data_IF_799017936517
#
_entry.id   IF_799017936517
#
_cell.length_a   1.000
_cell.length_b   1.000
_cell.length_c   1.000
_cell.angle_alpha   90.00
_cell.angle_beta   90.00
_cell.angle_gamma   90.00
#
_symmetry.space_group_name_H-M   'P 1'
#
loop_
_entity.id
_entity.type
_entity.pdbx_description
1 polymer ?
#
# COMPACT_ATOMS: atom_id res chain seq x y z
N UNK A 1 -34.47 -5.28 9.69
CA UNK A 1 -34.86 -5.27 8.03
C UNK A 1 -33.30 -4.21 7.45
N UNK A 2 -32.40 -5.52 7.25
CA UNK A 2 -31.27 -5.04 6.80
C UNK A 2 -31.07 -4.72 5.55
N UNK A 3 -31.38 -3.41 5.03
CA UNK A 3 -31.17 -3.09 3.70
C UNK A 3 -29.47 -3.62 3.27
N UNK A 4 -29.85 -4.60 2.54
CA UNK A 4 -28.39 -5.14 2.06
C UNK A 4 -28.07 -4.07 0.47
N UNK A 5 -27.90 -3.00 0.50
CA UNK A 5 -27.46 -2.23 -0.57
C UNK A 5 -26.32 -2.69 -1.34
N UNK A 6 -26.03 -3.53 -2.22
CA UNK A 6 -24.68 -3.86 -2.96
C UNK A 6 -24.19 -2.59 -3.31
N UNK A 7 -22.86 -2.24 -2.58
CA UNK A 7 -22.14 -1.57 -2.97
C UNK A 7 -21.43 -1.72 -4.21
N UNK A 8 -21.97 -0.43 -5.26
CA UNK A 8 -22.20 -0.43 -6.59
C UNK A 8 -20.15 -0.16 -6.48
N UNK A 9 -19.50 -1.38 -7.34
CA UNK A 9 -18.74 -0.86 -7.92
C UNK A 9 -18.31 0.45 -8.50
N UNK A 10 -17.82 1.35 -8.13
CA UNK A 10 -17.71 2.59 -8.95
C UNK A 10 -16.33 2.32 -9.77
N UNK A 11 -16.36 1.59 -11.23
CA UNK A 11 -15.58 1.50 -11.84
C UNK A 11 -14.80 2.72 -12.08
N UNK A 12 -15.53 3.58 -12.51
CA UNK A 12 -14.99 4.81 -12.65
C UNK A 12 -13.84 5.50 -11.95
N UNK A 13 -14.27 5.10 -10.48
CA UNK A 13 -13.25 5.55 -9.50
C UNK A 13 -11.69 4.38 -9.57
N UNK A 14 -12.50 3.01 -9.85
CA UNK A 14 -11.17 2.24 -9.78
C UNK A 14 -10.53 2.28 -10.82
N UNK A 15 -11.20 2.50 -12.32
CA UNK A 15 -9.82 2.98 -13.35
C UNK A 15 -9.41 4.49 -13.27
N UNK A 16 -9.81 4.81 -12.76
CA UNK A 16 -8.79 6.30 -12.28
C UNK A 16 -7.61 6.29 -11.33
N UNK A 17 -8.20 5.19 -10.20
CA UNK A 17 -7.23 4.60 -9.25
C UNK A 17 -6.24 3.87 -10.33
N UNK A 18 -6.33 3.03 -10.77
CA UNK A 18 -5.91 2.13 -11.90
C UNK A 18 -4.54 2.99 -12.36
N UNK A 19 -5.39 4.18 -13.27
CA UNK A 19 -4.30 4.73 -14.09
C UNK A 19 -3.80 6.12 -13.50
N UNK A 20 -3.76 5.91 -12.37
CA UNK A 20 -2.81 7.25 -11.29
C UNK A 20 -1.80 6.15 -10.79
N UNK A 21 -1.74 5.06 -10.63
CA UNK A 21 -1.10 3.98 -9.90
C UNK A 21 0.07 3.52 -11.42
N UNK A 22 -0.50 3.62 -12.59
CA UNK A 22 0.32 3.30 -13.73
C UNK A 22 1.20 4.97 -13.79
N UNK A 23 1.00 5.95 -13.32
CA UNK A 23 2.12 6.54 -13.65
C UNK A 23 3.34 6.98 -13.07
N UNK A 24 4.70 7.58 -13.43
CA UNK A 24 5.71 7.22 -13.15
C UNK A 24 6.22 6.05 -12.84
N UNK A 25 7.32 5.43 -11.95
CA UNK A 25 7.85 3.97 -11.64
C UNK A 25 7.68 3.98 -10.45
N UNK A 26 6.68 3.81 -10.05
CA UNK A 26 6.68 2.43 -8.76
C UNK A 26 7.40 1.69 -8.29
N UNK A 27 7.66 0.59 -9.29
CA UNK A 27 8.56 -0.63 -9.07
C UNK A 27 9.79 0.21 -8.79
N UNK A 28 10.80 0.98 -8.90
CA UNK A 28 11.96 1.46 -9.13
C UNK A 28 11.70 1.79 -7.67
N UNK A 29 10.45 2.72 -7.38
CA UNK A 29 10.78 3.00 -5.63
C UNK A 29 10.69 1.82 -4.76
N UNK A 30 9.52 0.91 -5.19
CA UNK A 30 9.52 -0.57 -4.54
C UNK A 30 10.55 -1.46 -4.21
N UNK A 31 11.40 -1.05 -5.23
CA UNK A 31 12.91 -2.18 -5.20
C UNK A 31 13.89 -0.73 -4.58
N UNK A 32 13.82 0.26 -4.55
CA UNK A 32 15.31 1.12 -4.26
C UNK A 32 14.76 2.03 -2.47
N UNK A 33 13.98 1.81 -2.42
CA UNK A 33 13.78 2.52 -1.12
C UNK A 33 12.47 1.78 -0.18
N UNK A 34 11.34 0.96 -0.52
CA UNK A 34 10.59 -0.04 0.02
C UNK A 34 10.73 -1.59 0.20
N UNK A 35 12.15 -1.89 -0.21
CA UNK A 35 12.37 -3.59 -0.59
C UNK A 35 12.10 -3.95 0.98
N UNK A 36 12.87 -3.31 1.78
CA UNK A 36 12.87 -3.92 2.67
C UNK A 36 11.49 -4.46 3.87
N UNK A 37 10.74 -3.52 3.58
CA UNK A 37 9.02 -4.12 4.16
C UNK A 37 8.79 -5.23 3.88
N UNK A 38 8.99 -5.95 2.63
CA UNK A 38 8.79 -6.95 2.22
C UNK A 38 9.30 -8.35 3.15
N UNK A 39 10.84 -8.57 3.61
CA UNK A 39 11.07 -9.53 4.87
C UNK A 39 10.27 -9.23 6.14
N UNK A 40 10.47 -8.09 6.06
CA UNK A 40 9.53 -7.75 7.60
C UNK A 40 8.25 -8.13 7.47
N UNK A 41 7.51 -8.11 6.58
CA UNK A 41 5.77 -8.35 6.93
C UNK A 41 5.82 -10.17 6.39
N UNK A 42 6.68 -10.52 5.60
CA UNK A 42 6.68 -12.15 5.78
C UNK A 42 7.23 -12.45 6.74
N UNK A 43 8.32 -12.44 7.50
CA UNK A 43 8.50 -12.93 8.73
C UNK A 43 7.61 -12.44 9.95
N UNK A 44 7.00 -11.15 9.93
CA UNK A 44 5.53 -10.96 11.08
C UNK A 44 4.70 -11.34 10.68
N UNK A 45 4.13 -12.34 9.78
CA UNK A 45 3.05 -13.06 9.21
C UNK A 45 3.14 -14.37 9.35
N UNK A 46 4.74 -14.68 9.34
CA UNK A 46 5.31 -16.40 9.73
C UNK A 46 5.63 -17.16 8.57
N UNK A 47 5.43 -16.61 6.85
CA UNK A 47 4.91 -16.88 6.50
C UNK A 47 6.03 -17.75 5.58
N UNK A 48 5.67 -19.34 5.16
CA UNK A 48 7.17 -20.22 5.11
C UNK A 48 5.79 -21.11 4.32
N UNK A 49 6.93 -22.48 3.90
CA UNK A 49 6.62 -23.66 2.93
C UNK A 49 5.34 -24.23 3.09
N UNK A 50 4.70 -24.47 1.90
CA UNK A 50 3.09 -25.49 1.68
C UNK A 50 1.79 -24.56 2.48
N UNK A 51 2.30 -23.16 2.79
CA UNK A 51 1.07 -21.84 3.06
C UNK A 51 0.45 -21.04 1.68
N UNK A 52 -1.04 -21.08 1.46
CA UNK A 52 -1.26 -20.56 0.47
C UNK A 52 -1.67 -18.91 1.05
N UNK A 53 -1.02 -18.25 0.34
CA UNK A 53 -0.57 -16.64 0.71
C UNK A 53 -1.30 -15.94 -0.52
N UNK A 54 -2.30 -14.90 -0.08
CA UNK A 54 -2.35 -13.88 -0.74
C UNK A 54 -1.96 -12.47 -0.67
N UNK A 55 -1.57 -12.10 -1.36
CA UNK A 55 -0.99 -10.70 -1.46
C UNK A 55 -1.71 -9.42 -2.18
N UNK A 56 -2.78 -8.57 -1.42
CA UNK A 56 -3.79 -7.55 -1.77
C UNK A 56 -3.06 -6.18 -2.20
N UNK A 57 -3.36 -5.75 -3.50
CA UNK A 57 -2.49 -4.64 -3.68
C UNK A 57 -1.52 -4.60 -4.11
N UNK A 58 -0.62 -5.79 -4.69
CA UNK A 58 1.02 -6.12 -4.59
C UNK A 58 1.52 -5.17 -4.97
N UNK A 59 1.37 -4.42 -5.87
CA UNK A 59 2.17 -3.74 -6.87
C UNK A 59 3.06 -4.56 -7.80
N UNK A 60 3.93 -4.00 -7.84
CA UNK A 60 5.01 -4.92 -8.50
C UNK A 60 5.73 -5.87 -7.90
N UNK A 61 5.40 -6.60 -6.41
CA UNK A 61 5.29 -7.73 -6.13
C UNK A 61 6.65 -7.66 -5.00
N UNK A 62 6.62 -6.25 -4.69
CA UNK A 62 7.38 -5.77 -3.15
C UNK A 62 7.74 -7.15 -1.74
N UNK A 63 6.02 -7.41 -1.51
CA UNK A 63 5.94 -8.43 -0.41
C UNK A 63 5.95 -10.09 -1.01
N UNK A 64 5.13 -9.98 -2.61
CA UNK A 64 4.63 -11.40 -3.18
C UNK A 64 5.79 -12.27 -3.38
N UNK A 65 7.45 -11.24 -4.00
CA UNK A 65 8.46 -12.32 -4.32
C UNK A 65 9.06 -12.72 -2.92
N UNK A 66 9.52 -12.35 -2.08
CA UNK A 66 9.61 -12.26 -0.63
C UNK A 66 9.10 -13.56 -0.09
N UNK A 67 7.82 -13.77 0.07
CA UNK A 67 6.81 -14.85 0.41
C UNK A 67 6.90 -15.85 -0.35
N UNK A 68 7.04 -15.61 -1.87
CA UNK A 68 7.43 -17.16 -2.64
C UNK A 68 8.53 -17.45 -2.08
N UNK A 69 9.52 -16.93 -1.96
CA UNK A 69 11.03 -17.43 -1.73
C UNK A 69 11.13 -18.11 -0.47
N UNK A 70 10.12 -17.99 0.61
CA UNK A 70 9.87 -19.32 1.21
C UNK A 70 9.58 -20.35 1.09
N UNK A 71 8.97 -20.54 -0.05
CA UNK A 71 8.25 -22.12 -0.62
C UNK A 71 6.74 -21.86 -0.26
N UNK A 72 6.00 -20.66 -0.12
CA UNK A 72 4.59 -20.37 0.09
C UNK A 72 4.10 -19.98 -1.35
N UNK A 73 2.80 -21.28 -1.53
CA UNK A 73 1.85 -20.59 -2.94
C UNK A 73 1.35 -19.35 -3.12
N UNK A 74 1.83 -18.23 -3.60
CA UNK A 74 1.78 -16.80 -3.53
C UNK A 74 0.74 -16.98 -4.47
N UNK A 75 -0.63 -15.93 -4.40
CA UNK A 75 -1.86 -15.21 -5.40
C UNK A 75 -1.37 -13.97 -4.95
N UNK A 76 -0.89 -13.15 -6.41
CA UNK A 76 -0.51 -11.43 -6.26
C UNK A 76 -1.56 -10.86 -7.01
N UNK A 77 -2.39 -10.00 -6.13
CA UNK A 77 -3.58 -8.93 -6.63
C UNK A 77 -2.94 -7.32 -6.47
N UNK A 78 -3.58 -6.99 -7.61
CA UNK A 78 -3.56 -5.37 -7.69
C UNK A 78 -4.56 -5.45 -8.47
N UNK A 79 -5.28 -3.98 -8.90
CA UNK A 79 -6.05 -3.23 -9.69
C UNK A 79 -5.55 -2.57 -10.59
N UNK A 80 -3.87 -2.75 -10.85
CA UNK A 80 -3.40 -1.75 -11.90
C UNK A 80 -2.52 -3.05 -12.86
N UNK A 81 -2.69 -3.36 -14.02
CA UNK A 81 -2.26 -4.88 -14.72
C UNK A 81 -0.75 -4.18 -15.45
N UNK A 82 -0.17 -3.40 -15.27
CA UNK A 82 0.73 -3.01 -15.67
C UNK A 82 2.42 -3.13 -14.71
N UNK A 83 1.57 -3.10 -13.27
CA UNK A 83 1.87 -3.02 -12.20
C UNK A 83 2.42 -4.71 -11.76
N UNK A 84 1.06 -5.49 -11.80
CA UNK A 84 0.98 -7.03 -12.30
C UNK A 84 2.38 -7.25 -12.83
N UNK A 85 2.36 -7.30 -14.19
CA UNK A 85 3.34 -7.37 -15.30
C UNK A 85 4.61 -7.16 -15.04
N UNK A 86 4.73 -6.27 -14.34
CA UNK A 86 6.63 -5.90 -13.65
C UNK A 86 6.39 -6.67 -12.52
N UNK A 87 5.98 -7.25 -11.56
CA UNK A 87 5.72 -8.37 -10.97
C UNK A 87 5.78 -9.45 -11.51
N UNK A 88 5.41 -9.94 -12.51
CA UNK A 88 5.62 -11.17 -13.28
C UNK A 88 7.15 -11.24 -13.50
N UNK A 89 7.70 -10.13 -14.05
CA UNK A 89 9.01 -10.04 -15.49
C UNK A 89 10.04 -10.70 -14.03
N UNK A 90 9.61 -9.92 -12.41
CA UNK A 90 10.62 -9.52 -11.54
C UNK A 90 10.52 -11.01 -10.57
N UNK A 91 10.00 -11.83 -10.94
CA UNK A 91 9.39 -13.08 -9.94
C UNK A 91 10.15 -14.12 -11.39
N UNK A 92 10.20 -14.06 -12.71
CA UNK A 92 10.85 -14.97 -13.49
C UNK A 92 12.15 -14.55 -13.75
N UNK A 93 12.76 -13.10 -13.58
CA UNK A 93 14.09 -13.13 -13.43
C UNK A 93 14.70 -13.68 -12.02
N UNK A 94 13.66 -14.13 -11.33
CA UNK A 94 14.69 -14.31 -9.59
C UNK A 94 14.23 -16.16 -9.93
N UNK A 95 13.46 -16.49 -10.83
CA UNK A 95 13.29 -18.07 -11.02
C UNK A 95 11.91 -18.62 -10.12
N UNK A 96 11.46 -17.68 -10.22
CA UNK A 96 10.17 -17.84 -8.87
C UNK A 96 8.94 -18.06 -9.89
N UNK A 97 7.73 -18.74 -9.14
CA UNK A 97 6.22 -18.92 -9.77
C UNK A 97 5.50 -18.52 -8.70
N UNK A 98 4.57 -17.63 -9.14
CA UNK A 98 3.42 -17.14 -8.74
C UNK A 98 2.25 -17.35 -9.28
N UNK A 99 1.02 -16.86 -9.00
CA UNK A 99 -0.24 -16.51 -9.46
C UNK A 99 -0.67 -15.36 -9.71
N UNK A 100 -0.88 -14.62 -10.70
CA UNK A 100 -1.23 -13.36 -10.65
C UNK A 100 -2.92 -13.08 -11.25
N UNK A 101 -3.57 -12.01 -10.36
CA UNK A 101 -4.77 -11.74 -10.98
C UNK A 101 -5.01 -9.89 -10.50
N UNK A 102 -6.12 -9.68 -11.80
CA UNK A 102 -6.18 -8.40 -11.44
C UNK A 102 -7.46 -8.27 -10.77
N UNK A 103 -7.49 -7.40 -9.45
CA UNK A 103 -9.03 -7.39 -8.81
C UNK A 103 -9.00 -6.41 -7.74
N UNK A 104 -9.79 -5.77 -7.64
CA UNK A 104 -9.90 -4.58 -6.59
C UNK A 104 -9.98 -4.98 -5.02
N UNK A 105 -9.35 -4.47 -3.98
CA UNK A 105 -8.87 -4.73 -2.82
C UNK A 105 -10.28 -4.83 -2.36
N UNK A 106 -11.76 -4.07 -2.30
CA UNK A 106 -12.97 -4.19 -1.94
C UNK A 106 -14.00 -4.74 -2.61
N UNK A 107 -13.19 -6.05 -3.49
CA UNK A 107 -14.18 -7.10 -3.63
C UNK A 107 -13.32 -8.10 -4.62
N UNK A 108 -12.97 -8.77 -3.53
CA UNK A 108 -11.84 -10.21 -4.02
C UNK A 108 -12.00 -11.10 -4.45
N UNK A 109 -12.35 -11.46 -6.22
CA UNK A 109 -12.62 -12.43 -6.50
C UNK A 109 -12.30 -13.60 -5.89
N UNK A 110 -12.36 -14.31 -4.72
CA UNK A 110 -11.61 -15.52 -3.81
C UNK A 110 -13.26 -15.93 -3.18
N UNK A 111 -12.90 -17.14 -2.40
CA UNK A 111 -13.86 -17.34 -1.71
C UNK A 111 -13.50 -17.03 -0.23
N UNK A 112 -14.53 -17.66 0.99
CA UNK A 112 -14.19 -17.21 2.17
C UNK A 112 -13.41 -18.38 2.26
N UNK A 113 -11.97 -18.15 3.42
CA UNK A 113 -11.49 -18.82 3.65
C UNK A 113 -10.12 -19.10 3.17
N UNK A 114 -10.52 -19.01 1.79
CA UNK A 114 -9.06 -19.56 0.78
C UNK A 114 -8.03 -19.45 0.72
N UNK A 115 -7.28 -19.14 1.62
CA UNK A 115 -5.66 -18.63 2.04
C UNK A 115 -5.41 -18.79 3.78
N UNK A 116 -4.52 -19.34 4.13
CA UNK A 116 -4.23 -19.41 4.78
C UNK A 116 -3.33 -18.11 5.89
N UNK A 117 -2.99 -17.18 4.72
CA UNK A 117 -2.42 -15.85 4.87
C UNK A 117 -2.59 -14.69 4.22
N UNK A 118 -3.20 -13.65 4.76
CA UNK A 118 -3.62 -12.45 3.64
C UNK A 118 -2.84 -11.36 3.76
N UNK A 119 -2.09 -10.58 3.07
CA UNK A 119 -1.73 -9.68 3.56
C UNK A 119 -1.73 -8.24 2.75
N UNK A 120 -1.17 -7.36 3.25
CA UNK A 120 -1.06 -6.07 2.20
C UNK A 120 -0.07 -4.96 2.50
N UNK A 121 1.02 -4.77 2.17
CA UNK A 121 1.87 -3.50 2.45
C UNK A 121 1.68 -2.90 1.33
N UNK A 122 1.38 -1.09 2.31
CA UNK A 122 1.39 0.00 1.68
C UNK A 122 0.12 0.00 0.58
N UNK A 123 -0.08 -1.07 0.09
CA UNK A 123 -1.03 -1.00 -1.09
C UNK A 123 -2.68 -0.56 -0.25
N UNK A 124 -3.14 -1.16 0.38
CA UNK A 124 -4.75 -1.63 0.62
C UNK A 124 -5.05 -0.51 1.02
N UNK A 125 -4.22 0.55 2.01
CA UNK A 125 -4.36 1.85 2.75
C UNK A 125 -4.73 2.57 1.18
N UNK A 126 -4.84 2.76 0.25
CA UNK A 126 -5.51 3.42 -0.90
C UNK A 126 -6.82 2.68 -1.33
N UNK A 127 -7.23 1.77 -0.95
CA UNK A 127 -8.68 1.47 -1.53
C UNK A 127 -9.32 2.75 -0.31
N UNK A 128 -10.69 3.20 -1.45
CA UNK A 128 -11.83 4.43 -1.42
C UNK A 128 -12.69 3.68 0.03
N UNK A 129 -12.87 2.33 0.16
CA UNK A 129 -13.73 2.30 1.31
C UNK A 129 -12.56 1.25 1.97
N UNK A 130 -12.03 1.84 3.11
CA UNK A 130 -11.33 1.34 3.94
C UNK A 130 -11.66 0.47 4.81
N UNK A 131 -13.42 0.15 4.88
CA UNK A 131 -14.25 -0.83 5.93
C UNK A 131 -14.07 -2.34 4.37
N UNK A 132 -14.40 -2.15 3.48
CA UNK A 132 -14.43 -2.85 2.54
C UNK A 132 -13.68 -3.75 2.18
N UNK A 133 -12.13 -3.06 2.44
CA UNK A 133 -11.35 -3.63 2.00
C UNK A 133 -11.20 -4.30 3.16
N UNK A 134 -10.87 -3.81 4.36
CA UNK A 134 -10.25 -4.75 5.89
C UNK A 134 -11.58 -6.17 5.78
N UNK A 135 -13.12 -5.81 4.91
CA UNK A 135 -13.90 -6.86 5.47
C UNK A 135 -13.14 -7.84 4.61
N UNK A 136 -13.04 -7.95 3.72
CA UNK A 136 -12.20 -8.51 2.57
C UNK A 136 -10.46 -9.58 2.58
N UNK A 137 -10.09 -8.65 3.21
CA UNK A 137 -9.00 -9.26 3.84
C UNK A 137 -9.25 -10.63 5.00
N UNK A 138 -10.16 -9.92 5.67
CA UNK A 138 -10.73 -10.89 6.48
C UNK A 138 -11.72 -12.08 6.23
N UNK A 139 -12.37 -12.22 5.23
CA UNK A 139 -13.84 -12.45 4.53
C UNK A 139 -12.73 -13.69 4.22
N UNK A 140 -11.59 -13.50 3.44
CA UNK A 140 -10.19 -14.34 2.32
C UNK A 140 -9.59 -15.29 2.85
N UNK A 141 -9.22 -14.90 3.88
CA UNK A 141 -8.42 -15.54 5.02
C UNK A 141 -9.16 -16.64 5.80
N UNK A 142 -8.94 -17.77 6.09
CA UNK A 142 -9.70 -18.76 6.70
C UNK A 142 -9.58 -18.63 7.77
N UNK A 143 -10.42 -19.42 9.00
CA UNK A 143 -10.15 -19.40 10.39
C UNK A 143 -8.98 -19.91 10.89
N UNK A 144 -8.41 -19.05 11.95
CA UNK A 144 -6.90 -19.57 12.34
C UNK A 144 -5.85 -18.74 11.42
N UNK A 145 -6.43 -18.23 10.25
CA UNK A 145 -5.36 -17.82 9.42
C UNK A 145 -4.49 -16.69 9.99
N UNK A 146 -3.50 -16.26 9.29
CA UNK A 146 -2.65 -14.77 9.79
C UNK A 146 -3.51 -13.52 8.80
N UNK A 147 -3.83 -12.54 8.99
CA UNK A 147 -3.71 -11.21 8.55
C UNK A 147 -2.19 -10.52 9.10
N UNK A 148 -1.70 -9.84 7.62
CA UNK A 148 -0.90 -9.10 7.96
C UNK A 148 -1.04 -7.67 7.12
N UNK A 149 -0.79 -6.78 8.09
CA UNK A 149 -0.55 -5.39 6.82
C UNK A 149 0.44 -4.03 7.23
N UNK A 150 1.33 -3.89 6.84
CA UNK A 150 1.65 -2.87 6.91
C UNK A 150 1.15 -1.21 6.31
N UNK A 151 1.58 -0.18 6.91
CA UNK A 151 1.10 1.27 6.37
C UNK A 151 1.73 1.92 7.01
N UNK A 152 2.01 3.38 5.98
CA UNK A 152 2.17 4.90 6.90
C UNK A 152 1.49 5.06 7.61
N UNK A 153 2.16 5.99 8.84
CA UNK A 153 1.61 6.31 9.79
C UNK A 153 1.19 7.75 9.41
N UNK A 154 -0.04 8.56 10.00
CA UNK A 154 -0.32 9.89 9.63
C UNK A 154 0.61 10.59 10.01
N UNK A 155 1.48 10.75 10.66
CA UNK A 155 1.90 11.37 11.72
C UNK A 155 4.23 11.67 11.04
N UNK A 156 4.37 10.04 10.32
CA UNK A 156 5.34 9.74 9.71
C UNK A 156 5.36 10.87 8.27
N UNK A 157 6.70 10.69 7.97
CA UNK A 157 6.78 11.35 6.68
C UNK A 157 5.76 10.92 5.46
N UNK A 158 5.52 10.43 4.96
CA UNK A 158 4.39 9.33 4.19
C UNK A 158 3.25 9.86 4.53
N UNK A 159 2.17 9.94 5.55
CA UNK A 159 1.74 10.72 5.85
C UNK A 159 1.01 12.03 6.02
N UNK A 160 2.03 12.67 6.09
CA UNK A 160 2.10 14.13 6.21
C UNK A 160 2.45 14.50 4.77
N UNK A 161 3.14 14.05 3.63
CA UNK A 161 3.29 14.28 2.35
C UNK A 161 1.98 13.81 1.78
N UNK A 162 1.24 12.88 2.35
CA UNK A 162 0.61 12.23 1.10
C UNK A 162 -0.88 13.75 1.62
N UNK A 163 -1.14 13.67 2.60
CA UNK A 163 -1.78 15.54 3.62
C UNK A 163 -1.45 16.57 2.57
N UNK A 164 -0.50 17.01 1.80
CA UNK A 164 -0.15 17.62 1.50
C UNK A 164 -0.37 17.79 -0.05
N UNK A 165 -0.45 16.90 -0.66
CA UNK A 165 -0.90 16.63 -1.66
C UNK A 165 -2.02 16.86 -1.86
N UNK A 166 -3.04 16.11 -0.99
CA UNK A 166 -4.87 15.86 -0.92
C UNK A 166 -5.56 17.02 -1.96
N UNK A 167 -5.32 18.59 -1.58
CA UNK A 167 -5.90 19.46 -1.94
C UNK A 167 -5.65 19.69 -3.57
N UNK A 168 -4.92 18.77 -4.31
CA UNK A 168 -4.46 18.96 -5.33
C UNK A 168 -4.50 17.46 -5.83
N UNK A 169 -5.43 17.02 -5.55
CA UNK A 169 -5.92 15.42 -6.00
C UNK A 169 -7.63 15.51 -5.86
N UNK A 170 -7.96 15.63 -6.90
CA UNK A 170 -9.53 15.28 -7.30
C UNK A 170 -10.12 14.24 -6.93
N UNK A 171 -9.51 13.31 -7.22
CA UNK A 171 -9.67 11.46 -7.01
C UNK A 171 -9.56 10.98 -5.86
N UNK A 172 -8.68 11.78 -4.95
CA UNK A 172 -8.62 11.87 -3.82
C UNK A 172 -9.86 12.72 -2.74
N UNK A 173 -11.35 12.80 -3.38
CA UNK A 173 -12.36 13.27 -2.86
C UNK A 173 -12.11 13.61 -1.17
N UNK A 174 -12.47 14.89 -0.69
CA UNK A 174 -12.63 15.17 0.66
C UNK A 174 -13.70 14.32 1.42
N UNK A 175 -14.55 13.76 1.07
CA UNK A 175 -15.40 12.90 1.32
C UNK A 175 -14.49 11.25 1.81
N UNK A 176 -13.42 10.69 0.89
CA UNK A 176 -13.22 10.14 1.49
C UNK A 176 -12.00 9.75 2.63
N UNK A 177 -11.48 8.82 3.24
CA UNK A 177 -10.96 9.09 4.46
C UNK A 177 -9.23 9.14 4.02
N UNK A 178 -8.77 9.86 4.57
CA UNK A 178 -7.11 9.76 4.62
C UNK A 178 -7.05 8.18 4.26
N UNK A 179 -5.78 7.81 3.58
CA UNK A 179 -5.38 6.63 3.38
C UNK A 179 -4.07 6.38 4.98
N UNK A 180 -3.56 7.39 5.15
CA UNK A 180 -2.51 7.17 6.01
C UNK A 180 -3.57 6.47 7.69
N UNK A 181 -4.76 6.78 7.29
CA UNK A 181 -5.53 6.48 8.92
C UNK A 181 -5.28 4.46 9.48
N UNK A 182 -5.20 4.13 8.10
CA UNK A 182 -4.43 2.25 8.53
C UNK A 182 -3.19 2.31 8.92
N UNK A 183 -2.08 3.72 9.48
CA UNK A 183 -1.66 3.67 10.17
C UNK A 183 -1.39 4.20 11.64
N UNK A 184 -2.82 4.44 12.03
CA UNK A 184 -3.29 4.69 13.73
C UNK A 184 -3.68 3.12 13.38
N UNK A 185 -3.20 2.70 14.82
CA UNK A 185 -3.57 1.23 15.44
C UNK A 185 -5.18 1.08 15.44
N UNK A 186 -5.88 2.49 16.41
CA UNK A 186 -7.17 2.13 16.78
C UNK A 186 -7.73 2.45 15.92
N UNK A 187 -7.57 2.60 14.41
CA UNK A 187 -8.17 2.51 13.36
C UNK A 187 -8.21 1.34 12.69
N UNK A 188 -7.35 0.69 12.57
CA UNK A 188 -6.96 -0.57 11.50
C UNK A 188 -7.44 -1.05 12.51
N UNK A 189 -7.57 -1.70 13.89
CA UNK A 189 -7.99 -2.49 14.75
C UNK A 189 -9.21 -2.16 14.62
N UNK A 190 -10.10 -1.42 14.36
CA UNK A 190 -11.55 -1.23 14.66
C UNK A 190 -11.85 -1.46 13.05
N UNK A 191 -11.08 -1.24 11.85
CA UNK A 191 -11.60 -1.96 10.81
C UNK A 191 -11.36 -3.29 10.93
N UNK A 192 -10.77 -4.26 11.08
CA UNK A 192 -10.29 -5.77 11.50
C UNK A 192 -11.63 -6.26 12.49
N UNK A 193 -12.46 -5.38 13.62
CA UNK A 193 -13.37 -5.70 14.23
C UNK A 193 -12.94 -7.21 14.97
N UNK A 194 -14.58 -7.62 15.54
CA UNK A 194 -14.38 -8.59 15.91
C UNK A 194 -14.55 -9.85 14.68
N UNK A 195 -14.12 -9.96 13.64
CA UNK A 195 -13.12 -10.59 12.80
C UNK A 195 -12.54 -11.53 13.05
N UNK A 196 -11.60 -10.66 13.95
CA UNK A 196 -10.00 -11.20 14.14
C UNK A 196 -9.90 -11.40 15.57
N UNK A 197 -8.67 -12.12 16.44
CA UNK A 197 -8.13 -11.77 17.25
C UNK A 197 -6.89 -11.95 17.50
N UNK A 198 -5.92 -11.73 18.38
CA UNK A 198 -4.65 -11.64 19.05
C UNK A 198 -3.84 -10.57 18.32
N UNK A 199 -4.40 -9.60 17.69
CA UNK A 199 -3.91 -8.45 17.19
C UNK A 199 -2.83 -7.90 17.85
N UNK A 200 -1.47 -8.16 17.02
CA UNK A 200 -0.65 -6.96 17.29
C UNK A 200 0.04 -6.34 16.32
N UNK A 201 0.51 -4.58 17.12
CA UNK A 201 1.22 -3.72 16.53
C UNK A 201 2.62 -3.26 16.90
N UNK A 202 3.01 -3.12 15.67
CA UNK A 202 4.17 -1.96 16.05
C UNK A 202 4.46 -1.36 14.84
N UNK A 203 5.07 -0.02 15.65
CA UNK A 203 5.66 0.96 15.00
C UNK A 203 7.11 1.05 14.80
N UNK A 204 7.78 1.28 13.40
CA UNK A 204 9.09 1.24 13.45
C UNK A 204 9.20 1.89 11.94
N UNK A 205 10.43 2.74 11.75
CA UNK A 205 10.68 3.25 10.85
C UNK A 205 11.45 2.30 10.18
N UNK A 206 11.25 2.90 8.70
CA UNK A 206 12.01 2.21 7.67
C UNK A 206 13.19 3.45 7.21
N UNK A 207 14.65 3.04 7.87
CA UNK A 207 15.36 3.74 7.05
C UNK A 207 15.69 3.80 5.83
N UNK A 208 15.66 5.26 5.06
CA UNK A 208 16.44 5.20 3.90
C UNK A 208 17.24 6.46 3.53
N UNK A 209 18.37 5.92 3.02
CA UNK A 209 19.92 6.52 2.82
C UNK A 209 20.29 6.93 1.42
N UNK A 210 18.69 6.91 0.61
CA UNK A 210 19.12 6.77 -0.77
C UNK A 210 18.86 8.70 -1.31
N UNK A 211 18.63 9.45 -0.50
CA UNK A 211 19.06 10.90 -0.36
C UNK A 211 19.43 11.69 0.13
N UNK A 212 20.52 12.76 -0.42
CA UNK A 212 21.60 13.80 0.13
C UNK A 212 21.01 14.81 0.34
N UNK A 213 20.17 15.16 0.17
CA UNK A 213 19.24 16.40 0.16
C UNK A 213 17.96 16.63 -0.01
N UNK A 214 17.10 17.38 0.76
CA UNK A 214 15.82 16.90 0.60
C UNK A 214 15.06 17.68 -0.68
N UNK A 215 15.42 18.45 -1.61
CA UNK A 215 15.65 18.99 -3.12
C UNK A 215 15.75 17.34 -3.40
N UNK A 216 16.45 16.14 -3.42
CA UNK A 216 16.68 15.07 -4.22
C UNK A 216 15.24 14.05 -3.95
N UNK A 217 15.13 14.58 -2.38
CA UNK A 217 13.91 13.53 -2.20
C UNK A 217 12.59 14.18 -3.24
N UNK A 218 12.35 15.40 -3.04
CA UNK A 218 11.63 16.04 -3.75
C UNK A 218 11.57 15.71 -5.24
N UNK A 219 12.64 15.96 -5.89
CA UNK A 219 12.77 15.62 -7.58
C UNK A 219 12.24 13.96 -7.63
N UNK A 220 12.67 13.14 -6.76
CA UNK A 220 12.60 11.78 -6.98
C UNK A 220 11.08 11.47 -6.91
N UNK A 221 10.05 11.55 -5.74
CA UNK A 221 8.94 12.11 -5.82
C UNK A 221 8.13 12.44 -6.93
N UNK A 222 8.32 13.67 -7.37
CA UNK A 222 8.09 14.31 -8.07
C UNK A 222 7.83 13.68 -9.91
N UNK A 223 8.81 12.75 -10.24
CA UNK A 223 9.50 12.01 -11.44
C UNK A 223 8.59 10.74 -11.40
N UNK A 224 8.73 10.07 -9.98
CA UNK A 224 7.72 8.68 -9.90
C UNK A 224 7.17 8.24 -8.91
N UNK A 225 6.73 9.14 -8.72
CA UNK A 225 5.36 8.47 -7.69
C UNK A 225 4.00 9.02 -8.24
N UNK A 226 2.81 8.41 -8.47
CA UNK A 226 1.90 8.29 -9.57
C UNK A 226 1.09 9.56 -8.20
N UNK A 227 0.79 9.62 -7.36
CA UNK A 227 -0.13 10.73 -6.94
C UNK A 227 0.80 11.90 -6.03
N UNK A 228 2.03 11.61 -6.60
CA UNK A 228 2.91 13.35 -6.73
C UNK A 228 2.50 13.86 -8.12
N UNK A 229 2.94 12.69 -8.93
CA UNK A 229 2.83 13.49 -10.94
C UNK A 229 1.40 13.97 -11.05
N UNK A 230 -0.17 12.97 -10.44
CA UNK A 230 -1.24 13.95 -10.41
C UNK A 230 -1.20 14.84 -9.67
N UNK A 231 -0.61 15.04 -8.66
CA UNK A 231 -0.63 16.40 -8.20
C UNK A 231 -0.71 17.31 -8.80
N UNK A 232 0.48 17.95 -9.59
CA UNK A 232 0.95 18.42 -10.55
C UNK A 232 0.66 18.74 -11.85
N UNK A 233 -0.30 17.52 -12.34
CA UNK A 233 -0.62 17.89 -13.10
C UNK A 233 -2.13 18.29 -13.43
N UNK A 234 -3.03 18.34 -12.46
CA UNK A 234 -4.17 18.89 -12.29
C UNK A 234 -3.45 20.43 -11.10
N UNK A 235 -2.24 20.97 -10.70
CA UNK A 235 -2.19 22.17 -10.99
C UNK A 235 -1.85 22.91 -12.26
N UNK A 236 -1.57 21.92 -13.11
CA UNK A 236 -1.05 22.50 -14.51
C UNK A 236 -0.23 23.75 -14.71
N UNK A 237 -0.67 24.74 -15.43
CA UNK A 237 0.21 25.88 -15.85
C UNK A 237 0.07 26.97 -14.39
N UNK A 238 -0.53 26.40 -13.54
CA UNK A 238 -0.27 27.65 -12.24
C UNK A 238 1.03 27.32 -11.67
N UNK A 239 2.52 28.19 -12.50
CA UNK A 239 3.26 28.14 -11.68
C UNK A 239 3.64 28.69 -10.20
N UNK A 240 2.46 29.52 -9.54
CA UNK A 240 2.45 29.99 -8.14
C UNK A 240 2.16 28.76 -7.56
N UNK A 241 1.01 28.15 -7.59
CA UNK A 241 0.77 26.59 -7.22
C UNK A 241 1.88 26.16 -7.06
N UNK A 242 2.48 25.73 -8.32
CA UNK A 242 3.53 24.57 -8.43
C UNK A 242 4.42 24.87 -7.29
N UNK A 243 5.16 26.15 -7.44
CA UNK A 243 6.28 26.59 -6.39
C UNK A 243 5.88 26.59 -4.97
N UNK A 244 4.72 26.81 -4.61
CA UNK A 244 4.34 26.51 -3.14
C UNK A 244 3.74 25.17 -2.75
N UNK A 245 4.26 24.31 -3.36
CA UNK A 245 3.53 22.75 -3.60
C UNK A 245 5.11 22.00 -2.93
N UNK A 246 5.75 22.85 -4.38
CA UNK A 246 7.40 22.54 -4.09
C UNK A 246 8.42 22.93 -2.85
N UNK A 247 7.96 24.38 -2.73
CA UNK A 247 8.21 24.58 -1.07
C UNK A 247 7.91 23.95 -0.02
N UNK A 248 6.68 23.49 -0.12
CA UNK A 248 5.97 22.41 1.30
C UNK A 248 6.69 21.37 0.98
N UNK A 249 6.57 20.64 -0.03
CA UNK A 249 7.44 19.12 0.05
C UNK A 249 8.60 19.07 0.35
N UNK A 250 9.94 20.67 -0.25
CA UNK A 250 10.84 20.26 0.16
C UNK A 250 11.27 20.41 1.71
N UNK A 251 10.42 21.62 1.95
CA UNK A 251 10.26 22.17 3.90
C UNK A 251 9.90 20.48 3.93
N UNK A 252 8.93 19.83 4.40
CA UNK A 252 8.61 18.68 4.49
C UNK A 252 9.85 17.57 4.61
N UNK A 253 10.40 17.36 3.29
CA UNK A 253 11.49 16.41 3.52
C UNK A 253 12.57 17.32 4.11
N UNK A 254 12.98 17.83 3.92
CA UNK A 254 13.96 18.65 5.39
C UNK A 254 14.01 18.60 6.74
N UNK A 255 12.72 18.08 7.11
CA UNK A 255 12.40 18.12 8.34
C UNK A 255 12.60 16.44 8.42
N UNK A 256 12.71 15.57 7.78
CA UNK A 256 12.71 14.21 8.23
C UNK A 256 14.26 13.75 7.64
N UNK A 257 15.14 14.55 6.67
CA UNK A 257 16.13 14.13 6.48
C UNK A 257 17.55 14.62 7.91
N UNK A 258 18.12 14.05 7.94
CA UNK A 258 19.02 14.03 9.07
C UNK A 258 20.31 12.96 8.29
N UNK A 259 21.72 13.85 8.15
CA UNK A 259 22.76 12.99 8.07
C UNK A 259 22.68 12.17 6.62
N UNK A 260 21.83 12.82 5.78
CA UNK A 260 21.69 11.98 4.23
C UNK A 260 20.79 10.49 5.00
N UNK A 261 20.26 10.35 5.61
CA UNK A 261 18.92 9.09 6.58
C UNK A 261 17.95 9.84 7.05
N UNK A 262 16.70 9.72 6.22
CA UNK A 262 15.33 9.15 6.34
C UNK A 262 14.73 8.27 7.39
N UNK A 263 13.64 8.58 8.40
CA UNK A 263 12.53 7.26 9.04
C UNK A 263 11.51 7.60 8.56
N UNK A 264 11.28 6.96 7.62
CA UNK A 264 9.83 6.57 7.08
C UNK A 264 9.11 5.80 8.18
N UNK A 265 8.42 6.43 9.08
CA UNK A 265 7.07 5.56 10.23
C UNK A 265 6.09 4.69 9.64
N UNK A 266 6.35 4.04 10.06
CA UNK A 266 5.09 2.73 9.06
C UNK A 266 4.78 2.09 10.70
N UNK A 267 3.00 1.32 10.73
CA UNK A 267 2.56 0.59 11.71
C UNK A 267 2.57 -0.84 10.83
N UNK A 268 3.10 -1.92 11.27
CA UNK A 268 3.44 -3.11 11.20
C UNK A 268 1.71 -3.91 12.13
N UNK A 269 1.00 -4.70 11.53
CA UNK A 269 -0.27 -4.95 12.21
C UNK A 269 -0.20 -6.34 12.24
N UNK A 270 -0.14 -7.31 12.63
CA UNK A 270 -0.76 -8.73 12.49
C UNK A 270 -1.86 -9.39 13.38
N UNK A 271 -2.98 -10.17 12.78
CA UNK A 271 -3.95 -11.06 13.60
C UNK A 271 -4.04 -12.35 13.14
N UNK A 272 -4.92 -12.75 13.86
CA UNK A 272 -5.48 -14.00 13.52
C UNK A 272 -7.49 -13.97 13.22
N UNK A 273 -7.19 -14.45 12.09
CA UNK A 273 -9.22 -14.56 11.86
C UNK A 273 -9.70 -15.82 12.59
N UNK A 274 -11.06 -15.10 13.52
CA UNK A 274 -11.35 -15.86 14.06
C UNK A 274 -12.67 -17.05 13.19
#
# INVERSE_FOLDING_TARGET
MTIDTPVREDKTLAATHAAMWALGDYALMAEEVMAPLGPILVAAAGIGPGLRVLDVAAGSGNISLPAAKTGATVVSTDLTPELLERSKARAAEQGLTLTYQEANAQALPFGDGEFDITMSAIGIMFAPDHQCAANELVRVCRPGGTIGVISWTPEGYFGRMLAALRPYRPSMSAALPPSALWGREAYVTGLLGDGVTAVTTERAPLEVTRFATAQAVHDYFKNNYGPTIEAYANIGDNAVLAAELDAQLVELAAEYLTDGVMEWEYLLVTAEKR
#
